data_IF_826579290728
#
_entry.id   IF_826579290728
#
_cell.length_a   1.000
_cell.length_b   1.000
_cell.length_c   1.000
_cell.angle_alpha   90.00
_cell.angle_beta   90.00
_cell.angle_gamma   90.00
#
_symmetry.space_group_name_H-M   'P 1'
#
loop_
_entity.id
_entity.type
_entity.pdbx_description
1 polymer ?
#
# COMPACT_ATOMS: atom_id res chain seq x y z
N UNK A 1 10.61 -1.86 24.23
CA UNK A 1 10.01 -2.46 23.01
C UNK A 1 9.62 -1.31 22.52
N UNK A 2 9.98 -1.26 21.10
CA UNK A 2 9.64 -0.04 19.83
C UNK A 2 7.78 -0.01 19.88
N UNK A 3 7.89 1.20 20.06
CA UNK A 3 6.15 0.82 19.67
C UNK A 3 5.77 0.52 18.29
N UNK A 4 4.55 -0.02 17.99
CA UNK A 4 4.20 -0.24 16.24
C UNK A 4 3.87 0.82 16.21
N UNK A 5 4.31 0.98 14.38
CA UNK A 5 4.29 2.05 13.51
C UNK A 5 2.83 2.42 12.98
N UNK A 6 2.12 2.98 12.74
CA UNK A 6 0.87 3.57 12.49
C UNK A 6 0.87 3.69 10.81
N UNK A 7 -0.08 2.85 10.12
CA UNK A 7 0.08 3.29 8.46
C UNK A 7 -1.20 3.35 8.36
N UNK A 8 -1.06 4.51 7.58
CA UNK A 8 -2.69 4.89 6.65
C UNK A 8 -2.82 4.25 5.38
N UNK A 9 -3.73 3.35 5.08
CA UNK A 9 -3.68 2.91 3.78
C UNK A 9 -5.59 3.52 2.59
N UNK A 10 -4.83 3.80 2.09
CA UNK A 10 -5.71 4.91 1.23
C UNK A 10 -6.82 3.59 0.03
N UNK A 11 -7.64 3.41 0.38
CA UNK A 11 -8.65 2.32 -0.07
C UNK A 11 -9.75 3.33 -1.02
N UNK A 12 -10.02 2.48 -2.34
CA UNK A 12 -11.84 2.89 -2.78
C UNK A 12 -12.10 1.62 -3.10
N UNK A 13 -13.75 1.70 -4.01
CA UNK A 13 -14.17 0.68 -4.54
C UNK A 13 -13.55 -0.19 -5.16
N UNK A 14 -13.78 -1.69 -5.22
CA UNK A 14 -12.70 -2.01 -6.36
C UNK A 14 -11.35 -2.01 -5.83
N UNK A 15 -10.41 -1.86 -4.91
CA UNK A 15 -9.21 -1.71 -4.48
C UNK A 15 -8.72 -3.27 -4.90
N UNK A 16 -8.16 -3.94 -5.19
CA UNK A 16 -7.24 -5.04 -5.41
C UNK A 16 -7.18 -5.93 -3.78
N UNK A 17 -7.99 -7.00 -4.00
CA UNK A 17 -8.04 -7.56 -2.52
C UNK A 17 -7.20 -7.71 -1.72
N UNK A 18 -6.40 -8.78 -2.24
CA UNK A 18 -4.38 -9.27 -1.70
C UNK A 18 -3.76 -8.04 -1.29
N UNK A 19 -3.83 -6.96 -2.16
CA UNK A 19 -3.27 -5.45 -1.63
C UNK A 19 -3.78 -5.39 0.00
N UNK A 20 -5.05 -4.93 -0.09
CA UNK A 20 -5.86 -4.50 1.43
C UNK A 20 -5.24 -5.70 2.27
N UNK A 21 -5.69 -7.30 1.94
CA UNK A 21 -6.09 -8.16 3.25
C UNK A 21 -4.41 -8.67 3.47
N UNK A 22 -3.58 -8.76 2.42
CA UNK A 22 -2.15 -9.53 3.13
C UNK A 22 -1.55 -8.34 3.53
N UNK A 23 -1.46 -7.03 3.10
CA UNK A 23 -0.83 -6.07 3.73
C UNK A 23 -1.23 -5.32 5.06
N UNK A 24 -2.41 -5.94 5.21
CA UNK A 24 -2.43 -5.55 6.43
C UNK A 24 -2.80 -6.46 7.61
N UNK A 25 -3.05 -7.67 7.10
CA UNK A 25 -2.54 -8.76 7.64
C UNK A 25 -0.89 -9.28 8.39
N UNK A 26 -0.16 -8.91 7.61
CA UNK A 26 1.45 -9.50 7.76
C UNK A 26 1.77 -7.83 8.53
N UNK A 27 1.39 -6.54 8.60
CA UNK A 27 2.00 -5.59 9.33
C UNK A 27 1.29 -5.87 10.28
N UNK A 28 0.04 -6.33 10.73
CA UNK A 28 -0.39 -5.93 12.33
C UNK A 28 0.06 -7.43 13.02
N UNK A 29 0.62 -8.23 12.06
CA UNK A 29 1.58 -9.62 12.58
C UNK A 29 2.91 -9.50 13.61
N UNK A 30 3.07 -8.59 13.10
CA UNK A 30 4.39 -7.43 13.48
C UNK A 30 4.23 -6.38 14.37
N UNK A 31 3.39 -6.25 14.74
CA UNK A 31 2.40 -5.58 15.55
C UNK A 31 2.45 -4.09 15.46
N UNK A 32 2.48 -3.53 13.97
CA UNK A 32 1.93 -2.54 13.20
C UNK A 32 0.63 -2.47 13.26
N UNK A 33 -0.07 -1.04 13.24
CA UNK A 33 -1.37 -1.08 13.23
C UNK A 33 -1.30 -0.12 11.34
N UNK A 34 -2.71 -0.81 10.84
CA UNK A 34 -2.84 -0.23 9.78
C UNK A 34 -4.24 0.74 9.75
N UNK A 35 -4.60 1.59 9.45
CA UNK A 35 -5.60 2.27 9.73
C UNK A 35 -6.19 2.48 8.21
N UNK A 36 -7.43 1.50 7.33
CA UNK A 36 -7.80 1.66 6.62
C UNK A 36 -8.79 2.48 6.26
N UNK A 37 -8.84 3.19 4.97
CA UNK A 37 -9.77 4.92 5.02
C UNK A 37 -10.13 4.69 3.41
N UNK A 38 -11.62 5.34 3.08
CA UNK A 38 -11.75 4.84 2.01
C UNK A 38 -13.06 7.02 1.91
N UNK A 39 -12.79 7.23 1.17
CA UNK A 39 -13.68 8.37 0.81
C UNK A 39 -14.98 8.43 1.71
N UNK A 40 -15.15 9.25 2.17
CA UNK A 40 -16.73 9.76 2.84
C UNK A 40 -17.03 8.39 3.51
N UNK A 41 -16.40 7.16 3.87
CA UNK A 41 -16.80 6.11 4.85
C UNK A 41 -16.68 6.53 6.26
N UNK A 42 -17.05 5.45 7.14
CA UNK A 42 -17.06 5.38 8.32
C UNK A 42 -15.97 4.15 8.84
N UNK A 43 -15.76 4.37 9.62
CA UNK A 43 -15.10 2.70 10.80
C UNK A 43 -16.30 1.87 10.74
N UNK A 44 -16.89 0.79 10.15
CA UNK A 44 -17.64 -0.15 10.10
C UNK A 44 -18.55 -0.42 8.73
N UNK A 45 -18.17 0.83 7.80
CA UNK A 45 -18.69 0.92 6.55
C UNK A 45 -17.73 -0.02 5.76
N UNK A 46 -18.64 -0.69 4.65
CA UNK A 46 -18.02 -1.70 3.81
C UNK A 46 -17.33 -1.38 2.46
N UNK A 47 -16.38 -1.49 1.58
CA UNK A 47 -15.91 -1.72 0.39
C UNK A 47 -16.24 -2.97 -0.11
N UNK A 48 -16.61 -3.16 -1.30
CA UNK A 48 -16.57 -4.20 -2.08
C UNK A 48 -15.00 -3.91 -2.88
N UNK A 49 -14.02 -5.46 -2.58
CA UNK A 49 -13.05 -5.51 -3.61
C UNK A 49 -13.03 -6.10 -4.54
N UNK A 50 -11.99 -6.40 -5.51
CA UNK A 50 -11.75 -7.13 -6.55
C UNK A 50 -10.15 -7.96 -6.78
N UNK A 51 -10.41 -9.20 -7.56
CA UNK A 51 -9.48 -10.00 -7.39
C UNK A 51 -8.78 -9.73 -9.36
N UNK A 52 -7.78 -9.69 -9.38
CA UNK A 52 -6.92 -8.99 -10.81
C UNK A 52 -5.78 -10.55 -11.10
N UNK A 53 -6.70 -11.16 -12.13
CA UNK A 53 -6.15 -12.34 -12.22
C UNK A 53 -5.25 -12.15 -13.86
N UNK A 54 -3.93 -12.40 -13.72
CA UNK A 54 -2.82 -12.26 -15.34
C UNK A 54 -2.79 -13.48 -15.92
N UNK A 55 -3.74 -14.13 -16.69
CA UNK A 55 -3.68 -14.74 -17.27
C UNK A 55 -3.60 -15.05 -18.99
N UNK A 56 -2.97 -14.07 -19.25
CA UNK A 56 -1.97 -14.35 -20.37
C UNK A 56 -2.61 -13.26 -21.55
N UNK A 57 -3.57 -12.86 -21.14
CA UNK A 57 -4.51 -11.62 -22.12
C UNK A 57 -4.07 -10.38 -22.14
N UNK A 58 -4.15 -9.69 -23.29
CA UNK A 58 -3.18 -8.38 -23.36
C UNK A 58 -3.34 -7.45 -22.04
N UNK A 59 -4.68 -7.90 -21.49
CA UNK A 59 -4.87 -7.35 -20.01
C UNK A 59 -5.36 -8.25 -18.74
N UNK A 60 -5.33 -7.71 -17.85
CA UNK A 60 -6.20 -8.26 -16.46
C UNK A 60 -7.65 -8.80 -16.43
N UNK A 61 -7.69 -10.05 -15.60
CA UNK A 61 -9.30 -10.22 -15.44
C UNK A 61 -9.66 -9.63 -14.33
N UNK A 62 -11.01 -9.49 -14.07
CA UNK A 62 -11.55 -8.32 -12.75
C UNK A 62 -12.68 -9.60 -12.55
N UNK A 63 -12.59 -9.63 -11.18
CA UNK A 63 -14.07 -10.66 -10.59
C UNK A 63 -13.97 -10.00 -9.29
N UNK A 64 -15.24 -10.02 -8.80
CA UNK A 64 -15.57 -9.62 -7.47
C UNK A 64 -15.24 -10.24 -6.61
N UNK A 65 -14.27 -9.71 -5.45
CA UNK A 65 -13.82 -10.22 -4.36
C UNK A 65 -14.77 -10.27 -2.99
N UNK A 66 -14.44 -9.83 -1.97
CA UNK A 66 -14.53 -10.00 -1.05
C UNK A 66 -15.43 -8.59 0.09
N UNK A 67 -16.04 -8.67 0.29
CA UNK A 67 -16.08 -7.25 1.04
C UNK A 67 -15.08 -7.00 2.08
N UNK A 68 -14.30 -5.92 2.25
CA UNK A 68 -13.40 -5.12 2.93
C UNK A 68 -14.46 -3.94 4.35
N UNK A 69 -14.13 -4.29 5.28
CA UNK A 69 -14.60 -3.41 6.43
C UNK A 69 -13.81 -2.57 6.71
N UNK A 70 -14.19 -1.06 6.66
CA UNK A 70 -13.40 0.02 6.89
C UNK A 70 -13.12 0.34 8.60
N UNK A 71 -12.10 0.30 9.14
CA UNK A 71 -11.57 -0.01 10.30
C UNK A 71 -10.82 1.62 10.41
N UNK A 72 -11.34 2.17 9.74
CA UNK A 72 -10.96 4.06 10.37
C UNK A 72 -11.78 4.86 9.60
N UNK A 73 -12.72 5.86 10.40
CA UNK A 73 -13.31 7.24 9.60
C UNK A 73 -12.72 8.17 9.00
N UNK A 74 -12.88 7.80 7.56
CA UNK A 74 -11.74 8.97 6.87
C UNK A 74 -11.57 10.28 7.17
N UNK A 75 -12.73 10.78 7.85
CA UNK A 75 -13.12 12.63 8.40
C UNK A 75 -11.93 12.44 9.81
N UNK A 76 -12.03 11.32 10.22
CA UNK A 76 -11.13 11.41 11.56
C UNK A 76 -9.08 11.30 11.17
N UNK A 77 -8.96 10.34 10.22
CA UNK A 77 -8.01 10.22 9.97
C UNK A 77 -7.01 11.22 8.96
N UNK A 78 -7.89 11.86 8.39
CA UNK A 78 -7.63 13.07 7.85
C UNK A 78 -7.34 14.65 8.68
N UNK A 79 -7.53 14.48 9.85
CA UNK A 79 -7.51 15.42 10.91
C UNK A 79 -6.21 15.51 11.76
N UNK A 80 -5.43 13.49 11.73
CA UNK A 80 -4.52 13.05 12.11
C UNK A 80 -3.67 12.67 11.44
N UNK A 81 -3.29 13.11 10.09
CA UNK A 81 -2.11 12.79 9.47
C UNK A 81 -0.51 12.76 10.53
N UNK A 82 -0.48 13.59 11.37
CA UNK A 82 0.58 13.56 12.28
C UNK A 82 0.89 12.76 12.85
N UNK A 83 0.21 12.09 12.94
CA UNK A 83 -0.30 10.36 13.97
C UNK A 83 0.29 9.11 13.44
N UNK A 84 0.25 9.40 11.43
CA UNK A 84 0.79 8.58 10.83
C UNK A 84 2.43 8.04 10.59
N UNK A 85 3.03 6.94 10.57
CA UNK A 85 4.58 6.91 10.33
C UNK A 85 4.66 6.66 8.77
N UNK A 86 3.53 6.18 8.10
CA UNK A 86 3.52 6.16 6.76
C UNK A 86 2.00 6.05 6.31
N UNK A 87 2.48 6.37 4.53
CA UNK A 87 0.62 6.28 3.88
C UNK A 87 1.12 4.71 2.92
N UNK A 88 0.37 4.50 2.58
CA UNK A 88 0.47 3.21 1.45
C UNK A 88 -1.12 3.18 0.72
N UNK A 89 -0.81 3.20 -0.73
CA UNK A 89 -1.62 3.56 -1.73
C UNK A 89 -1.73 1.97 -2.42
N UNK A 90 -2.88 1.79 -2.17
CA UNK A 90 -3.23 0.04 -2.60
C UNK A 90 -3.78 0.29 -4.11
N UNK A 91 -3.89 -0.85 -4.83
CA UNK A 91 -3.97 -1.00 -6.48
C UNK A 91 -5.13 -1.43 -6.47
N UNK A 92 -5.79 -1.83 -7.85
CA UNK A 92 -6.75 -2.21 -8.10
C UNK A 92 -7.59 -0.96 -9.11
N UNK A 93 -8.94 -1.05 -8.99
CA UNK A 93 -9.38 0.20 -9.85
C UNK A 93 -9.97 1.18 -8.67
N UNK A 94 -10.07 1.27 -7.64
CA UNK A 94 -10.44 2.40 -6.53
C UNK A 94 -9.30 3.69 -6.96
N UNK A 95 -7.82 3.67 -7.31
CA UNK A 95 -7.10 4.05 -7.39
C UNK A 95 -7.16 5.64 -8.64
N UNK A 96 -8.36 5.06 -9.69
CA UNK A 96 -8.88 5.67 -10.82
C UNK A 96 -9.80 6.66 -10.16
N UNK A 97 -10.22 6.73 -9.21
CA UNK A 97 -11.77 7.39 -8.53
C UNK A 97 -10.82 8.10 -7.21
N UNK A 98 -10.45 7.42 -6.75
CA UNK A 98 -9.84 8.70 -5.53
C UNK A 98 -8.93 9.61 -5.34
N UNK A 99 -8.38 8.93 -6.78
CA UNK A 99 -7.10 9.86 -6.97
C UNK A 99 -7.62 11.66 -6.80
N UNK A 100 -8.57 11.68 -7.97
CA UNK A 100 -9.59 12.83 -8.29
C UNK A 100 -10.01 13.71 -6.34
N UNK A 101 -9.83 12.54 -5.75
CA UNK A 101 -10.42 13.50 -4.43
C UNK A 101 -9.51 14.85 -4.01
N UNK A 102 -9.70 15.75 -3.60
CA UNK A 102 -8.19 16.94 -3.43
C UNK A 102 -7.70 16.64 -1.70
N UNK A 103 -8.83 15.79 -0.83
CA UNK A 103 -8.54 15.30 0.19
C UNK A 103 -7.51 14.39 0.49
N UNK A 104 -7.97 13.16 -0.34
CA UNK A 104 -6.38 12.27 -0.67
C UNK A 104 -5.64 12.65 -0.90
N UNK A 105 -5.61 13.48 -2.00
CA UNK A 105 -4.37 14.56 -2.49
C UNK A 105 -3.58 15.23 -1.64
N UNK A 106 -4.15 15.58 -1.08
CA UNK A 106 -3.97 16.69 0.26
C UNK A 106 -2.90 15.56 1.61
N UNK A 107 -3.53 14.49 1.95
CA UNK A 107 -2.53 13.33 2.20
C UNK A 107 -1.92 12.78 2.04
N UNK A 108 -1.93 12.36 0.93
CA UNK A 108 -0.11 11.94 -0.15
C UNK A 108 0.38 13.33 0.34
N UNK A 109 0.43 14.51 0.08
CA UNK A 109 1.18 15.58 0.12
C UNK A 109 1.59 15.61 1.17
N UNK A 110 0.91 15.48 2.38
CA UNK A 110 1.49 15.75 3.73
C UNK A 110 2.27 14.95 3.73
N UNK A 111 2.30 13.80 3.60
CA UNK A 111 3.06 12.52 3.71
C UNK A 111 4.71 12.74 2.87
N UNK A 112 4.73 13.36 1.63
CA UNK A 112 5.71 13.68 0.74
C UNK A 112 6.97 14.67 1.73
N UNK A 113 5.46 16.08 1.93
CA UNK A 113 6.24 17.17 2.39
C UNK A 113 6.74 17.12 3.72
N UNK A 114 6.53 15.93 4.45
CA UNK A 114 6.83 15.97 5.85
C UNK A 114 8.32 14.57 5.74
N UNK A 115 8.15 14.23 4.39
CA UNK A 115 9.16 13.26 3.88
C UNK A 115 9.29 11.66 4.90
N UNK A 116 7.83 11.73 5.09
CA UNK A 116 7.06 10.46 5.70
C UNK A 116 7.25 9.02 4.45
N UNK A 117 7.42 7.77 4.88
CA UNK A 117 7.23 6.89 4.07
C UNK A 117 6.24 6.86 3.18
N UNK A 118 6.15 6.53 2.02
CA UNK A 118 4.96 6.32 0.88
C UNK A 118 5.35 5.15 0.20
N UNK A 119 4.77 4.23 0.46
CA UNK A 119 4.22 2.84 0.07
C UNK A 119 2.67 2.72 -1.35
N UNK A 120 3.35 2.14 -2.37
CA UNK A 120 2.54 1.90 -3.66
C UNK A 120 2.72 0.95 -4.12
N UNK A 121 1.59 0.14 -4.70
CA UNK A 121 2.05 -1.45 -5.53
C UNK A 121 0.27 -0.90 -6.72
N UNK A 122 0.75 -1.71 -8.14
CA UNK A 122 -0.09 -1.79 -9.12
C UNK A 122 -0.59 -0.83 -9.47
N UNK A 123 -2.29 -0.08 -9.33
CA UNK A 123 -2.58 0.90 -10.06
C UNK A 123 -2.57 2.21 -8.75
N UNK A 124 -2.00 2.09 -7.77
CA UNK A 124 -2.33 2.83 -6.58
C UNK A 124 -1.10 3.83 -6.78
N UNK A 125 -0.14 4.00 -7.98
CA UNK A 125 0.83 5.27 -8.69
C UNK A 125 0.34 5.85 -9.04
N UNK A 126 -1.16 5.90 -9.26
CA UNK A 126 -2.25 6.69 -9.99
C UNK A 126 -2.31 7.90 -8.86
N UNK A 127 -2.64 7.34 -7.62
CA UNK A 127 -2.68 8.59 -6.50
C UNK A 127 -1.84 9.37 -6.26
N UNK A 128 -0.24 9.09 -6.44
CA UNK A 128 0.70 9.79 -6.17
C UNK A 128 1.38 10.81 -7.46
N UNK A 129 0.97 10.02 -8.91
CA UNK A 129 0.99 10.78 -9.87
C UNK A 129 -0.31 12.00 -9.53
N UNK A 130 -1.26 12.12 -9.52
CA UNK A 130 -1.73 13.19 -9.42
C UNK A 130 -1.66 14.06 -8.37
N UNK A 131 -0.57 14.13 -7.43
CA UNK A 131 0.03 14.98 -6.65
C UNK A 131 1.19 15.68 -7.34
N UNK A 132 1.06 16.26 -7.75
CA UNK A 132 2.28 17.43 -8.01
C UNK A 132 4.03 17.13 -7.14
N UNK A 133 4.76 16.98 -7.58
CA UNK A 133 6.26 16.59 -7.03
C UNK A 133 6.64 15.42 -6.32
N UNK A 134 5.30 14.17 -6.11
CA UNK A 134 5.20 13.28 -5.53
C UNK A 134 7.00 12.49 -6.14
N UNK A 135 6.29 11.76 -7.32
CA UNK A 135 7.13 10.93 -8.06
C UNK A 135 8.42 11.86 -8.88
N UNK A 136 8.03 13.02 -8.79
CA UNK A 136 8.91 13.62 -9.84
C UNK A 136 10.96 13.07 -9.62
N UNK A 137 11.13 13.08 -10.53
CA UNK A 137 13.07 12.72 -10.27
C UNK A 137 12.97 10.95 -9.46
N UNK A 138 11.55 10.63 -9.27
CA UNK A 138 12.36 9.06 -8.44
C UNK A 138 12.12 7.83 -9.46
N UNK A 139 12.54 7.26 -9.22
CA UNK A 139 12.48 5.62 -9.53
C UNK A 139 11.03 4.77 -9.08
N UNK A 140 10.38 4.23 -10.25
CA UNK A 140 9.27 3.96 -9.74
C UNK A 140 8.45 2.71 -10.34
N UNK A 141 7.95 1.50 -9.48
CA UNK A 141 7.84 0.16 -9.97
C UNK A 141 6.30 0.84 -9.78
N UNK A 142 5.38 -0.15 -11.19
CA UNK A 142 3.82 0.27 -10.85
C UNK A 142 3.33 -0.96 -12.25
N UNK A 143 1.93 -1.22 -11.81
CA UNK A 143 1.52 -1.89 -13.14
C UNK A 143 1.99 -1.25 -14.40
N UNK A 144 2.23 -2.09 -16.04
CA UNK A 144 2.97 -1.73 -16.79
C UNK A 144 1.94 -0.72 -17.38
N UNK A 145 0.61 -0.63 -17.30
CA UNK A 145 -0.23 0.17 -17.78
C UNK A 145 -0.05 1.71 -17.10
N UNK A 146 0.68 1.73 -16.23
CA UNK A 146 0.58 2.94 -15.34
C UNK A 146 1.99 3.95 -16.13
N UNK A 147 3.03 3.20 -16.96
CA UNK A 147 4.45 3.60 -17.48
C UNK A 147 3.97 5.50 -17.84
N UNK A 148 3.08 5.22 -18.63
CA UNK A 148 2.90 6.77 -19.68
C UNK A 148 2.61 7.82 -17.97
N UNK A 149 1.96 7.84 -17.42
CA UNK A 149 1.40 8.38 -16.08
C UNK A 149 2.44 8.91 -14.98
N UNK A 150 3.50 7.80 -14.80
CA UNK A 150 4.49 8.04 -13.73
C UNK A 150 5.52 9.28 -14.55
N UNK A 151 5.88 8.97 -16.27
CA UNK A 151 6.48 9.20 -16.93
C UNK A 151 6.02 10.37 -17.04
N UNK A 152 5.15 10.94 -17.58
CA UNK A 152 4.23 12.35 -17.69
C UNK A 152 4.27 13.42 -15.91
N UNK A 153 4.36 12.70 -15.22
CA UNK A 153 4.89 13.36 -13.63
C UNK A 153 6.03 13.67 -13.34
N UNK A 154 6.99 13.02 -14.26
CA UNK A 154 8.44 14.05 -14.23
C UNK A 154 9.24 12.48 -13.11
N UNK A 155 8.50 11.63 -13.30
CA UNK A 155 8.83 10.05 -12.62
C UNK A 155 10.05 9.21 -14.20
N UNK A 156 10.75 8.24 -13.46
CA UNK A 156 11.21 7.22 -13.92
C UNK A 156 10.29 6.04 -13.60
N UNK A 157 9.54 5.35 -14.79
CA UNK A 157 8.77 4.32 -14.67
C UNK A 157 10.32 3.33 -14.95
N UNK A 158 10.06 1.50 -14.09
CA UNK A 158 10.92 0.39 -13.92
C UNK A 158 10.17 -0.41 -13.81
N UNK A 159 10.48 -1.54 -15.05
CA UNK A 159 9.82 -2.40 -15.18
C UNK A 159 10.31 -3.33 -14.31
N UNK A 160 9.46 -3.78 -12.87
CA UNK A 160 10.14 -4.77 -12.20
C UNK A 160 9.52 -5.99 -12.71
N UNK A 161 10.24 -7.20 -12.09
CA UNK A 161 9.97 -8.41 -12.41
C UNK A 161 8.34 -8.58 -11.35
N UNK A 162 7.56 -9.64 -11.53
CA UNK A 162 6.57 -9.56 -11.15
C UNK A 162 6.62 -9.81 -9.32
N UNK A 163 7.77 -10.27 -8.94
CA UNK A 163 7.75 -10.84 -7.54
C UNK A 163 9.04 -9.74 -6.92
N UNK A 164 9.03 -8.91 -7.65
CA UNK A 164 10.13 -7.27 -7.25
C UNK A 164 9.59 -6.32 -6.72
N UNK A 165 10.26 -5.63 -5.60
CA UNK A 165 9.87 -4.37 -5.15
C UNK A 165 11.17 -3.57 -5.38
N UNK A 166 10.83 -2.43 -5.33
CA UNK A 166 12.43 -1.43 -5.85
C UNK A 166 11.56 -0.09 -4.41
N UNK A 167 12.65 0.53 -3.85
CA UNK A 167 13.09 1.35 -2.97
C UNK A 167 13.73 2.73 -3.53
N UNK A 168 12.86 3.79 -3.73
CA UNK A 168 13.81 5.19 -3.51
C UNK A 168 13.32 6.21 -2.29
N UNK A 169 14.36 5.75 -1.60
CA UNK A 169 14.68 6.59 -0.22
C UNK A 169 13.67 6.14 0.42
N UNK A 170 12.57 6.96 0.95
CA UNK A 170 11.50 6.43 1.44
C UNK A 170 10.35 5.68 0.56
N UNK A 171 10.32 5.93 -0.41
CA UNK A 171 9.20 5.30 -1.10
C UNK A 171 9.64 3.90 -1.41
N UNK A 172 8.45 2.93 -1.31
CA UNK A 172 8.99 1.59 -1.56
C UNK A 172 7.62 1.58 -2.79
N UNK A 173 7.65 0.36 -3.93
CA UNK A 173 6.89 0.59 -5.28
C UNK A 173 7.01 -1.10 -5.58
N UNK A 174 5.99 -1.71 -5.80
CA UNK A 174 6.36 -3.08 -6.47
C UNK A 174 4.73 -2.81 -7.84
N UNK A 175 5.13 -3.86 -8.84
CA UNK A 175 4.10 -3.44 -9.94
C UNK A 175 2.92 -4.37 -9.85
N UNK A 176 2.48 -4.95 -8.56
CA UNK A 176 1.48 -5.89 -8.41
C UNK A 176 1.49 -7.16 -7.07
N UNK A 177 0.49 -7.48 -7.04
CA UNK A 177 0.05 -8.38 -5.43
C UNK A 177 1.05 -9.75 -5.56
N UNK A 178 1.40 -10.08 -6.57
CA UNK A 178 2.46 -11.27 -6.45
C UNK A 178 3.72 -10.61 -6.18
N UNK A 179 4.04 -9.45 -6.17
CA UNK A 179 5.45 -8.91 -5.51
C UNK A 179 4.90 -8.92 -3.87
N UNK A 180 3.73 -9.22 -3.12
CA UNK A 180 3.97 -7.83 -1.75
C UNK A 180 4.72 -9.00 -1.09
N UNK A 181 5.15 -10.39 -1.23
CA UNK A 181 6.11 -10.59 -0.27
C UNK A 181 7.21 -9.77 -0.13
N UNK A 182 7.84 -9.57 -1.14
CA UNK A 182 9.11 -8.74 -1.78
C UNK A 182 8.79 -6.86 -1.28
N UNK A 183 7.21 -6.99 -1.32
CA UNK A 183 6.83 -5.24 -1.19
C UNK A 183 6.83 -4.54 0.57
N UNK A 184 6.28 -6.04 0.78
CA UNK A 184 5.82 -6.15 2.83
C UNK A 184 7.25 -6.05 3.49
N UNK A 185 8.34 -6.75 3.08
CA UNK A 185 9.55 -7.12 3.63
C UNK A 185 10.14 -5.28 3.58
N UNK A 186 10.37 -4.59 1.96
CA UNK A 186 11.04 -3.38 2.00
C UNK A 186 10.40 -2.43 2.59
N UNK A 187 8.87 -2.20 2.72
CA UNK A 187 8.11 -1.43 3.52
C UNK A 187 9.01 -1.60 5.34
N UNK A 188 8.84 -2.90 5.89
CA UNK A 188 8.73 -3.01 6.93
C UNK A 188 11.06 -2.50 7.11
N UNK A 189 11.78 -2.74 5.80
CA UNK A 189 12.92 -2.16 6.30
C UNK A 189 12.81 -0.39 6.63
N UNK A 190 12.16 -0.05 5.50
CA UNK A 190 11.72 1.36 5.50
C UNK A 190 11.37 1.82 6.98
N UNK A 191 10.53 1.10 7.51
CA UNK A 191 9.57 1.30 9.38
C UNK A 191 10.92 1.38 9.94
N UNK A 192 11.69 0.55 9.51
CA UNK A 192 13.06 0.35 10.83
C UNK A 192 12.87 -0.59 11.71
N UNK A 193 11.57 -1.95 11.05
CA UNK A 193 11.03 -2.87 11.70
C UNK A 193 12.58 -3.77 11.47
N UNK A 194 12.99 -4.72 12.49
CA UNK A 194 13.87 -5.33 12.79
C UNK A 194 12.86 -6.94 13.21
N UNK A 195 13.05 -7.69 12.40
CA UNK A 195 12.90 -9.54 12.35
C UNK A 195 13.50 -10.39 13.08
N UNK A 196 13.55 -10.42 13.73
CA UNK A 196 14.95 -11.30 14.64
C UNK A 196 14.54 -13.04 14.67
N UNK A 197 15.14 -13.78 13.96
CA UNK A 197 15.24 -15.40 13.66
C UNK A 197 15.01 -15.77 15.19
N UNK A 198 14.69 -16.09 16.25
CA UNK A 198 15.19 -17.05 17.79
C UNK A 198 16.03 -18.20 17.12
N UNK A 199 16.94 -18.66 17.87
CA UNK A 199 18.05 -19.85 17.27
C UNK A 199 16.88 -21.07 17.43
N UNK A 200 16.69 -21.52 16.33
CA UNK A 200 15.92 -22.86 16.04
C UNK A 200 16.12 -24.35 16.96
N UNK A 201 17.05 -24.16 18.28
CA UNK A 201 17.18 -24.67 19.40
C UNK A 201 15.79 -24.75 20.33
N UNK A 202 15.32 -23.66 20.59
CA UNK A 202 14.65 -23.59 21.85
C UNK A 202 13.17 -23.79 21.27
N UNK A 203 12.50 -24.07 19.76
CA UNK A 203 11.33 -24.70 19.44
C UNK A 203 11.10 -25.88 19.73
N UNK A 204 11.23 -26.86 21.22
CA UNK A 204 10.93 -28.23 21.08
C UNK A 204 9.46 -28.15 21.58
N UNK A 205 8.37 -28.16 20.71
CA UNK A 205 7.12 -28.50 21.29
C UNK A 205 7.18 -29.45 22.67
N UNK A 206 6.59 -28.70 23.57
CA UNK A 206 6.21 -29.45 24.74
C UNK A 206 5.03 -30.46 24.76
N UNK A 207 5.02 -31.81 24.43
CA UNK A 207 4.31 -32.53 23.93
C UNK A 207 3.34 -32.68 25.48
N UNK A 208 1.91 -32.92 25.32
CA UNK A 208 1.63 -32.60 26.50
C UNK A 208 0.87 -33.79 26.95
N UNK A 209 1.42 -33.88 28.24
CA UNK A 209 1.29 -35.41 29.14
C UNK A 209 0.32 -35.92 29.31
#
# INVERSE_FOLDING_TARGET
MMSGKKILMLVGEFTEEYEIFVYQQAMEAVGHAVHVVCPDKKAGDRIKTSLHDFEGDQTYTEKLGHFFTINKTFSEAEKQLNEYDAVYCAGGRGPEYIRTDKRIQAMVRHFHEARKPIFTICHGVQILVAVDGVVRGKKVGALGACEPEVTLAGGTYINLSPTEAYVDGTMVSAKGWTALAAFIRECLKVLGTEIHHGDTAAARVREPA
#
